data_IF_854343844325
#
_entry.id   IF_854343844325
#
_cell.length_a   1.000
_cell.length_b   1.000
_cell.length_c   1.000
_cell.angle_alpha   90.00
_cell.angle_beta   90.00
_cell.angle_gamma   90.00
#
_symmetry.space_group_name_H-M   'P 1'
#
loop_
_entity.id
_entity.type
_entity.pdbx_description
1 polymer ?
#
# COMPACT_ATOMS: atom_id res chain seq x y z
N UNK A 1 -6.02 21.89 -17.30
CA UNK A 1 -6.80 21.59 -18.37
C UNK A 1 -6.75 22.91 -19.34
N UNK A 2 -6.41 22.83 -20.24
CA UNK A 2 -5.95 23.53 -21.52
C UNK A 2 -7.00 23.72 -22.83
N UNK A 3 -8.15 23.67 -22.86
CA UNK A 3 -8.78 23.75 -24.09
C UNK A 3 -9.58 24.73 -23.80
N UNK A 4 -10.09 25.48 -24.35
CA UNK A 4 -11.67 26.12 -25.03
C UNK A 4 -12.11 25.49 -26.06
N UNK A 5 -13.12 24.61 -25.66
CA UNK A 5 -13.92 23.96 -26.32
C UNK A 5 -14.60 25.16 -27.55
N UNK A 6 -14.00 24.99 -28.76
CA UNK A 6 -14.67 25.90 -29.43
C UNK A 6 -14.33 25.48 -31.27
N UNK A 7 -15.39 24.98 -31.91
CA UNK A 7 -15.20 24.29 -32.95
C UNK A 7 -14.07 23.39 -34.20
N UNK A 8 -12.87 24.68 -33.32
CA UNK A 8 -11.83 24.27 -34.23
C UNK A 8 -10.66 24.19 -33.17
N UNK A 9 -9.65 23.55 -32.80
CA UNK A 9 -8.52 23.62 -31.48
C UNK A 9 -7.59 23.99 -32.10
N UNK A 10 -7.36 25.69 -31.77
CA UNK A 10 -6.14 26.12 -32.12
C UNK A 10 -5.59 25.90 -31.44
N UNK A 11 -3.84 25.30 -31.29
CA UNK A 11 -3.21 25.32 -30.43
C UNK A 11 -2.14 26.26 -30.97
N UNK A 12 -2.15 26.61 -29.14
CA UNK A 12 -1.23 28.36 -29.23
C UNK A 12 0.25 28.15 -29.38
N UNK A 13 0.31 28.22 -30.52
CA UNK A 13 1.96 27.44 -30.72
C UNK A 13 2.89 27.98 -30.22
N UNK A 14 3.01 29.12 -30.15
CA UNK A 14 4.33 29.72 -29.12
C UNK A 14 4.15 29.80 -27.60
N UNK A 15 3.04 28.99 -27.05
CA UNK A 15 3.25 28.78 -25.46
C UNK A 15 3.66 27.18 -25.58
N UNK A 16 3.90 26.44 -26.61
CA UNK A 16 4.01 24.84 -27.00
C UNK A 16 5.47 24.83 -27.09
N UNK A 17 6.17 25.72 -27.53
CA UNK A 17 7.66 26.24 -28.28
C UNK A 17 8.38 26.29 -26.10
N UNK A 18 7.51 27.00 -25.18
CA UNK A 18 7.98 27.14 -24.34
C UNK A 18 7.17 26.24 -22.67
N UNK A 19 7.00 25.00 -23.21
CA UNK A 19 6.38 24.23 -22.59
C UNK A 19 7.71 22.83 -22.00
N UNK A 20 7.94 23.43 -20.67
CA UNK A 20 9.11 21.99 -20.57
C UNK A 20 8.52 21.17 -19.20
N UNK A 21 9.07 20.16 -19.32
CA UNK A 21 8.34 18.87 -18.33
C UNK A 21 8.91 19.22 -17.15
N UNK A 22 8.36 20.04 -15.77
CA UNK A 22 8.52 20.21 -14.75
C UNK A 22 8.72 18.91 -13.86
N UNK A 23 9.50 18.98 -12.37
CA UNK A 23 9.27 17.93 -11.65
C UNK A 23 8.26 17.57 -11.07
N UNK A 24 7.25 19.07 -10.91
CA UNK A 24 5.77 19.22 -10.94
C UNK A 24 4.57 17.65 -11.55
N UNK A 25 5.13 18.06 -12.78
CA UNK A 25 4.27 17.04 -13.58
C UNK A 25 4.39 15.72 -13.66
N UNK A 26 5.96 15.21 -12.93
CA UNK A 26 5.89 13.67 -12.93
C UNK A 26 5.38 13.60 -11.41
N UNK A 27 5.21 14.24 -10.60
CA UNK A 27 4.50 14.06 -9.28
C UNK A 27 3.06 14.45 -9.63
N UNK A 28 2.81 14.95 -10.67
CA UNK A 28 1.15 15.30 -10.91
C UNK A 28 0.42 13.95 -11.09
N UNK A 29 1.61 13.26 -12.14
CA UNK A 29 1.12 12.24 -12.87
C UNK A 29 1.33 11.17 -11.97
N UNK A 30 2.31 10.99 -11.57
CA UNK A 30 2.19 9.65 -9.86
C UNK A 30 1.70 9.82 -9.42
N UNK A 31 0.61 10.74 -8.98
CA UNK A 31 -0.13 10.80 -7.77
C UNK A 31 -1.45 10.61 -8.17
N UNK A 32 -1.74 11.12 -9.14
CA UNK A 32 -2.97 11.25 -9.80
C UNK A 32 -3.35 9.84 -10.86
N UNK A 33 -2.76 9.78 -12.13
CA UNK A 33 -2.57 9.07 -13.50
C UNK A 33 -2.06 7.89 -13.41
N UNK A 34 -1.21 7.58 -12.90
CA UNK A 34 0.07 6.43 -12.71
C UNK A 34 -0.41 5.38 -11.61
N UNK A 35 -0.93 4.01 -11.58
CA UNK A 35 -1.35 3.37 -10.89
C UNK A 35 -0.32 1.86 -10.74
N UNK A 36 0.88 1.69 -9.93
CA UNK A 36 1.51 0.78 -10.21
C UNK A 36 1.08 -0.48 -10.23
N UNK A 37 1.04 -1.38 -10.81
CA UNK A 37 0.24 -2.55 -10.97
C UNK A 37 1.44 -3.47 -9.78
N UNK A 38 2.34 -3.52 -9.47
CA UNK A 38 3.26 -3.96 -8.79
C UNK A 38 3.49 -2.90 -7.53
N UNK A 39 3.30 -3.32 -6.61
CA UNK A 39 4.47 -2.44 -4.96
C UNK A 39 3.08 -2.19 -3.82
N UNK A 40 3.08 -0.95 -3.62
CA UNK A 40 2.50 -0.50 -2.50
C UNK A 40 1.02 0.23 -3.31
N UNK A 41 0.21 -0.26 -3.45
CA UNK A 41 -1.44 0.32 -3.47
C UNK A 41 -1.67 1.39 -2.31
N UNK A 42 -1.18 2.62 -2.31
CA UNK A 42 -1.82 3.27 -1.41
C UNK A 42 -3.41 3.57 -1.15
N UNK A 43 -3.89 3.59 -1.69
CA UNK A 43 -5.36 3.72 -2.45
C UNK A 43 -6.34 2.88 -1.26
N UNK A 44 -6.04 1.31 -0.83
CA UNK A 44 -6.03 0.67 -0.65
C UNK A 44 -5.63 0.62 0.68
N UNK A 45 -5.07 1.33 1.44
CA UNK A 45 -5.02 1.77 2.62
C UNK A 45 -5.33 2.62 3.44
N UNK A 46 -5.80 3.52 3.00
CA UNK A 46 -6.90 4.63 2.94
C UNK A 46 -8.10 4.20 3.48
N UNK A 47 -8.72 2.87 2.61
CA UNK A 47 -9.87 2.19 2.98
C UNK A 47 -10.02 1.35 4.82
N UNK A 48 -9.01 0.85 4.99
CA UNK A 48 -8.35 0.40 6.14
C UNK A 48 -8.54 1.03 7.20
N UNK A 49 -7.93 2.36 6.95
CA UNK A 49 -7.08 3.20 8.29
C UNK A 49 -8.16 4.73 7.81
N UNK A 50 -9.59 4.84 7.55
CA UNK A 50 -10.54 5.75 7.44
C UNK A 50 -9.91 7.22 8.48
N UNK A 51 -9.83 6.65 9.92
CA UNK A 51 -9.76 7.49 10.63
C UNK A 51 -8.16 7.49 11.19
N UNK A 52 -7.21 7.78 10.44
CA UNK A 52 -6.08 7.29 11.07
C UNK A 52 -5.70 6.67 12.38
N UNK A 53 -4.53 6.26 12.99
CA UNK A 53 -4.66 6.04 14.17
C UNK A 53 -4.46 6.93 15.22
N UNK A 54 -4.64 6.57 16.04
CA UNK A 54 -5.05 7.69 17.65
C UNK A 54 -4.72 6.94 18.58
N UNK A 55 -3.21 7.64 18.73
CA UNK A 55 -2.12 6.98 20.04
C UNK A 55 -3.46 7.04 21.41
N UNK A 56 -4.27 6.43 21.72
CA UNK A 56 -5.06 6.86 23.20
C UNK A 56 -4.59 5.99 24.04
N UNK A 57 -3.19 5.62 24.21
CA UNK A 57 -2.41 5.06 25.44
C UNK A 57 -1.30 3.97 25.30
N UNK A 58 -0.76 3.68 25.90
CA UNK A 58 0.50 3.13 26.25
C UNK A 58 0.07 1.84 25.17
N UNK A 59 -0.98 1.46 25.15
CA UNK A 59 -0.93 -0.48 24.55
C UNK A 59 -0.41 0.01 22.83
N UNK A 60 -1.31 1.22 22.53
CA UNK A 60 -1.15 1.42 20.81
C UNK A 60 0.57 1.57 20.75
N UNK A 61 1.04 2.67 21.67
CA UNK A 61 2.52 2.52 20.99
C UNK A 61 3.21 1.58 20.95
N UNK A 62 3.04 0.91 22.20
CA UNK A 62 4.15 -0.69 22.81
C UNK A 62 3.77 -1.75 21.23
N UNK A 63 2.57 -1.90 20.55
CA UNK A 63 2.09 -2.00 19.42
C UNK A 63 3.18 -1.59 18.58
N UNK A 64 2.95 -0.96 17.77
CA UNK A 64 3.57 0.16 17.04
C UNK A 64 4.83 0.32 16.94
N UNK A 65 5.39 0.21 18.28
CA UNK A 65 6.85 -0.26 18.61
C UNK A 65 7.63 -1.71 18.30
N UNK A 66 6.84 -2.43 18.86
CA UNK A 66 7.32 -4.06 18.82
C UNK A 66 6.90 -4.45 17.16
N UNK A 67 5.93 -3.77 16.51
CA UNK A 67 6.27 -3.48 14.60
C UNK A 67 6.88 -3.02 14.13
N UNK A 68 7.48 -1.97 14.97
CA UNK A 68 8.63 -1.80 14.15
C UNK A 68 10.13 -2.62 14.09
N UNK A 69 10.03 -3.13 15.35
CA UNK A 69 11.02 -4.16 16.07
C UNK A 69 11.02 -5.39 15.41
N UNK A 70 9.91 -5.89 14.93
CA UNK A 70 9.97 -6.70 14.19
C UNK A 70 10.44 -6.64 12.38
N UNK A 71 9.73 -5.73 11.90
CA UNK A 71 10.23 -5.18 10.48
C UNK A 71 11.61 -5.08 10.70
N UNK A 72 12.38 -4.18 11.55
CA UNK A 72 13.46 -4.31 11.97
C UNK A 72 14.68 -5.54 11.38
N UNK A 73 13.88 -6.47 12.41
CA UNK A 73 14.56 -7.97 12.67
C UNK A 73 14.15 -8.35 11.22
N UNK A 74 13.57 -8.55 10.19
CA UNK A 74 13.13 -8.62 9.37
C UNK A 74 14.24 -7.66 7.94
N UNK A 75 14.71 -7.11 8.15
CA UNK A 75 15.21 -6.24 7.43
C UNK A 75 17.27 -6.65 7.40
N UNK A 76 17.34 -6.54 8.80
CA UNK A 76 18.41 -6.96 8.97
C UNK A 76 19.18 -8.35 9.32
N UNK A 77 18.27 -9.16 9.62
CA UNK A 77 18.49 -10.66 10.23
C UNK A 77 18.76 -11.51 8.41
N UNK A 78 20.09 -11.98 8.44
CA UNK A 78 19.59 -13.26 7.50
C UNK A 78 19.51 -14.48 7.79
N UNK A 79 19.75 -14.28 9.17
CA UNK A 79 18.97 -15.97 10.22
C UNK A 79 17.53 -16.05 10.56
N UNK A 80 16.80 -14.95 9.91
CA UNK A 80 15.27 -14.89 10.35
C UNK A 80 14.89 -14.47 9.03
N UNK A 81 14.64 -14.64 8.04
CA UNK A 81 14.35 -14.03 6.63
C UNK A 81 12.49 -13.96 6.73
N UNK A 82 12.22 -14.84 7.78
CA UNK A 82 10.60 -14.93 7.10
C UNK A 82 10.07 -14.56 9.00
N UNK A 83 9.67 -13.53 8.98
CA UNK A 83 8.76 -13.51 10.40
C UNK A 83 7.58 -13.68 10.40
N UNK A 84 6.66 -14.23 11.73
CA UNK A 84 5.58 -13.92 10.99
C UNK A 84 4.71 -13.83 12.79
N UNK A 85 3.58 -12.38 12.36
CA UNK A 85 3.46 -12.48 13.44
C UNK A 85 1.51 -12.13 13.64
N UNK A 86 1.01 -12.66 15.16
CA UNK A 86 -0.80 -12.59 14.69
C UNK A 86 -0.92 -11.40 15.71
N UNK A 87 -1.62 -10.54 15.16
CA UNK A 87 -2.29 -9.55 16.13
C UNK A 87 -3.28 -10.06 16.77
N UNK A 88 -3.60 -10.60 18.13
CA UNK A 88 -4.67 -10.65 18.83
C UNK A 88 -5.95 -9.60 19.68
N UNK A 89 -6.90 -9.76 19.99
CA UNK A 89 -7.67 -8.71 20.64
C UNK A 89 -9.44 -8.87 20.26
N UNK A 90 -9.85 -8.13 21.27
CA UNK A 90 -11.26 -8.38 21.03
C UNK A 90 -12.00 -7.74 20.01
N UNK A 91 -12.88 -8.38 19.30
CA UNK A 91 -13.17 -7.70 18.31
C UNK A 91 -13.50 -6.31 17.99
N UNK A 92 -13.45 -5.34 16.86
CA UNK A 92 -13.59 -4.06 16.98
C UNK A 92 -12.55 -2.75 17.58
N UNK A 93 -11.40 -3.84 18.07
CA UNK A 93 -10.03 -3.20 18.18
C UNK A 93 -9.17 -2.82 17.35
N UNK A 94 -9.54 -2.57 16.53
CA UNK A 94 -8.80 -1.77 15.39
C UNK A 94 -7.51 -2.41 14.75
N UNK A 95 -7.75 -3.88 15.15
CA UNK A 95 -6.44 -4.59 14.42
C UNK A 95 -6.13 -4.90 13.16
N UNK A 96 -6.97 -4.60 12.14
CA UNK A 96 -6.50 -4.96 10.86
C UNK A 96 -5.74 -3.44 10.28
N UNK A 97 -6.64 -1.93 11.27
CA UNK A 97 -5.97 -0.73 11.08
C UNK A 97 -4.61 -0.66 11.71
N UNK A 98 -4.30 -1.29 12.76
CA UNK A 98 -2.79 -1.48 13.16
C UNK A 98 -2.25 -1.90 12.30
N UNK A 99 -1.94 -3.10 11.99
CA UNK A 99 -1.24 -3.98 11.13
C UNK A 99 -1.46 -3.17 9.69
N UNK A 100 -2.34 -2.06 9.21
CA UNK A 100 -2.25 -1.65 7.77
C UNK A 100 -0.85 -0.55 8.24
N UNK A 101 -1.28 0.09 9.37
CA UNK A 101 -0.52 1.10 9.95
C UNK A 101 1.44 0.45 9.74
N UNK A 102 1.47 -0.55 10.40
CA UNK A 102 2.86 -1.37 10.93
C UNK A 102 3.31 -1.54 9.51
N UNK A 103 2.78 -2.02 8.12
CA UNK A 103 3.08 -2.83 7.37
C UNK A 103 3.18 -1.20 6.42
N UNK A 104 2.42 -0.28 6.42
CA UNK A 104 2.60 1.26 5.53
C UNK A 104 4.33 2.09 6.65
N UNK A 105 4.23 1.51 7.49
CA UNK A 105 5.50 1.95 8.19
C UNK A 105 6.81 1.52 8.14
N UNK A 106 6.26 0.04 7.47
CA UNK A 106 7.98 -0.56 6.99
C UNK A 106 8.66 -0.42 5.76
N UNK A 107 7.82 0.64 4.98
CA UNK A 107 8.70 0.69 3.81
C UNK A 107 8.96 -0.32 3.29
N UNK A 108 8.45 -1.54 3.01
CA UNK A 108 9.07 -2.65 2.17
C UNK A 108 8.43 -2.05 0.49
N UNK A 109 9.21 -2.38 -0.36
CA UNK A 109 9.17 -2.39 -2.12
C UNK A 109 7.38 -3.24 -2.05
N UNK A 110 7.47 -3.90 -1.75
CA UNK A 110 6.16 -4.82 -2.00
C UNK A 110 5.35 -5.23 -0.69
N UNK A 111 4.19 -4.59 -0.62
CA UNK A 111 2.90 -4.43 0.75
C UNK A 111 2.28 -4.82 -0.22
N UNK A 112 1.31 -5.95 0.41
CA UNK A 112 -0.12 -6.76 0.06
C UNK A 112 -0.89 -6.70 1.34
N UNK A 113 -2.06 -6.06 0.99
CA UNK A 113 -3.21 -6.88 2.40
C UNK A 113 -4.03 -7.60 1.58
N UNK A 114 -4.33 -8.98 2.10
CA UNK A 114 -5.18 -10.02 1.64
C UNK A 114 -6.34 -9.86 2.40
N UNK A 115 -7.51 -8.57 1.80
CA UNK A 115 -8.67 -8.67 3.01
C UNK A 115 -9.88 -9.98 1.67
N UNK A 116 -10.53 -10.62 2.83
CA UNK A 116 -12.02 -11.33 2.78
C UNK A 116 -12.34 -10.85 1.30
N UNK A 117 -12.54 -9.14 1.49
CA UNK A 117 -13.62 -8.37 0.67
C UNK A 117 -13.52 -9.25 -0.70
N UNK A 118 -11.81 -9.02 -0.84
CA UNK A 118 -11.37 -9.29 -2.39
C UNK A 118 -11.85 -10.49 -3.05
N UNK A 119 -12.47 -11.47 -1.79
CA UNK A 119 -12.55 -12.71 -2.08
C UNK A 119 -13.92 -13.42 -2.13
N UNK A 120 -14.75 -12.49 -1.91
CA UNK A 120 -15.86 -12.51 -2.05
C UNK A 120 -16.92 -13.82 -3.16
N UNK A 121 -17.55 -14.45 -3.41
CA UNK A 121 -17.80 -15.05 -3.92
C UNK A 121 -17.00 -16.53 -4.52
N UNK A 122 -15.52 -16.40 -4.01
CA UNK A 122 -14.94 -17.36 -4.83
C UNK A 122 -15.17 -18.96 -4.28
N UNK A 123 -14.85 -19.93 -4.45
CA UNK A 123 -15.17 -21.63 -4.14
C UNK A 123 -13.66 -21.34 -3.32
N UNK A 124 -13.48 -22.31 -2.23
CA UNK A 124 -12.59 -22.89 -1.54
C UNK A 124 -11.13 -22.90 -2.31
N UNK A 125 -11.13 -23.54 -4.17
CA UNK A 125 -10.11 -23.49 -4.77
C UNK A 125 -9.71 -22.12 -5.42
N UNK A 126 -10.56 -21.53 -5.46
CA UNK A 126 -10.28 -20.05 -6.37
C UNK A 126 -9.71 -19.33 -4.59
N UNK A 127 -9.34 -19.49 -4.08
CA UNK A 127 -9.37 -18.46 -2.48
C UNK A 127 -8.02 -19.24 -2.33
N UNK A 128 -7.92 -20.28 -2.32
CA UNK A 128 -6.79 -20.75 -2.32
C UNK A 128 -5.60 -20.47 -3.38
N UNK A 129 -5.81 -20.37 -4.68
CA UNK A 129 -5.51 -19.81 -5.91
C UNK A 129 -4.51 -18.29 -5.72
N UNK A 130 -5.60 -17.45 -5.09
CA UNK A 130 -5.88 -16.16 -4.91
C UNK A 130 -4.77 -15.89 -3.78
N UNK A 131 -4.39 -16.47 -2.50
CA UNK A 131 -3.65 -16.20 -1.61
C UNK A 131 -2.75 -16.52 -1.94
N UNK A 132 -2.12 -17.87 -2.43
CA UNK A 132 -1.23 -18.28 -3.40
C UNK A 132 -0.50 -17.54 -4.46
N UNK A 133 -1.33 -17.01 -5.22
CA UNK A 133 -0.55 -15.97 -6.00
C UNK A 133 0.02 -14.46 -5.59
N UNK A 134 -0.73 -14.02 -4.18
CA UNK A 134 -0.09 -12.82 -3.24
C UNK A 134 1.29 -13.50 -2.94
N UNK A 135 1.00 -14.76 -2.26
CA UNK A 135 2.91 -15.00 -1.70
C UNK A 135 3.78 -15.21 -3.23
N UNK A 136 3.11 -15.91 -4.01
CA UNK A 136 4.04 -15.81 -5.02
C UNK A 136 4.53 -14.62 -5.50
N UNK A 137 3.55 -13.41 -5.45
CA UNK A 137 4.26 -12.09 -5.79
C UNK A 137 5.09 -11.43 -5.12
N UNK A 138 4.92 -11.79 -3.43
CA UNK A 138 5.74 -10.95 -2.18
C UNK A 138 7.12 -11.86 -2.57
N UNK A 139 7.37 -13.13 -3.08
CA UNK A 139 8.04 -14.05 -3.13
C UNK A 139 9.13 -13.26 -4.25
N UNK A 140 8.81 -12.58 -5.21
CA UNK A 140 9.20 -11.78 -6.24
C UNK A 140 10.11 -10.17 -5.82
N UNK A 141 9.59 -10.14 -4.66
CA UNK A 141 10.62 -8.67 -3.87
C UNK A 141 11.77 -9.66 -2.89
N UNK A 142 12.40 -8.39 -2.98
CA UNK A 142 13.73 -8.51 -2.39
C UNK A 142 12.72 -8.78 -0.47
N UNK A 143 12.32 -7.52 -0.36
CA UNK A 143 11.25 -7.16 1.12
C UNK A 143 10.05 -7.42 0.72
N UNK A 144 8.88 -7.72 1.36
CA UNK A 144 7.51 -8.05 1.42
C UNK A 144 7.04 -8.44 2.73
N UNK A 145 5.63 -7.21 2.80
CA UNK A 145 4.72 -7.71 3.87
C UNK A 145 3.50 -7.93 3.28
N UNK A 146 3.18 -9.03 3.79
CA UNK A 146 1.62 -9.37 3.42
C UNK A 146 0.85 -9.56 4.88
N UNK A 147 0.02 -8.92 4.74
CA UNK A 147 -1.26 -8.82 5.58
C UNK A 147 -2.04 -9.91 5.43
N UNK A 148 -2.69 -10.65 6.51
CA UNK A 148 -4.09 -12.06 6.03
C UNK A 148 -5.04 -11.52 6.63
#
# INVERSE_FOLDING_TARGET
RHIKATATVEVDTERAEKLQVTRSDFMGSLNNDIKPAFGSNQEDYASYIMNGIIKWGDPVTCVLDDGELLVQQTKNSDRTPLVAVLLEGPPHSGKTALAAQISESSEFPFIKICSPDKMIGFSENSKCLAIKKIFEDAYKSQLSCVVV
#
